data_IF_371887931152
#
_entry.id   IF_371887931152
#
_cell.length_a   1.000
_cell.length_b   1.000
_cell.length_c   1.000
_cell.angle_alpha   90.00
_cell.angle_beta   90.00
_cell.angle_gamma   90.00
#
_symmetry.space_group_name_H-M   'P 1'
#
loop_
_entity.id
_entity.type
_entity.pdbx_description
1 polymer ?
#
# COMPACT_ATOMS: atom_id res chain seq x y z
N UNK A 1 -12.58 -2.29 -4.55
CA UNK A 1 -13.32 -3.11 -4.50
C UNK A 1 -14.39 -3.30 -5.35
N UNK A 2 -14.14 -4.56 -6.41
CA UNK A 2 -14.95 -4.77 -7.65
C UNK A 2 -16.36 -5.56 -7.21
N UNK A 3 -17.42 -4.68 -6.12
CA UNK A 3 -18.30 -5.26 -5.40
C UNK A 3 -18.87 -6.55 -6.51
N UNK A 4 -19.22 -6.46 -8.00
CA UNK A 4 -19.89 -6.46 -8.94
C UNK A 4 -19.32 -8.14 -9.10
N UNK A 5 -17.79 -8.14 -9.52
CA UNK A 5 -16.85 -9.54 -9.61
C UNK A 5 -17.49 -10.50 -8.11
N UNK A 6 -17.32 -9.42 -7.43
CA UNK A 6 -17.51 -10.42 -6.11
C UNK A 6 -18.56 -11.44 -5.92
N UNK A 7 -20.03 -10.58 -6.42
CA UNK A 7 -21.22 -11.14 -6.57
C UNK A 7 -21.70 -11.50 -7.67
N UNK A 8 -20.95 -11.47 -8.95
CA UNK A 8 -21.06 -12.81 -9.44
C UNK A 8 -20.54 -14.01 -9.52
N UNK A 9 -18.97 -13.67 -8.93
CA UNK A 9 -18.27 -15.15 -8.40
C UNK A 9 -19.62 -16.09 -6.89
N UNK A 10 -20.05 -14.94 -6.15
CA UNK A 10 -20.90 -15.75 -5.36
C UNK A 10 -22.47 -15.59 -5.62
N UNK A 11 -22.85 -16.15 -7.03
CA UNK A 11 -24.35 -16.72 -7.66
C UNK A 11 -25.08 -15.30 -7.61
N UNK A 12 -24.11 -13.87 -7.94
CA UNK A 12 -25.16 -12.94 -7.85
C UNK A 12 -25.60 -12.53 -6.59
N UNK A 13 -24.82 -12.62 -5.50
CA UNK A 13 -25.04 -12.37 -4.28
C UNK A 13 -25.83 -10.66 -3.92
N UNK A 14 -26.97 -10.05 -3.18
CA UNK A 14 -27.03 -9.22 -2.90
C UNK A 14 -25.75 -8.43 -3.20
N UNK A 15 -25.68 -7.12 -3.17
CA UNK A 15 -24.46 -6.00 -3.15
C UNK A 15 -25.07 -5.12 -1.84
N UNK A 16 -25.12 -4.80 -1.24
CA UNK A 16 -24.73 -4.26 0.00
C UNK A 16 -23.73 -2.95 0.26
N UNK A 17 -23.92 -1.60 -0.42
CA UNK A 17 -23.04 -0.75 0.21
C UNK A 17 -23.59 0.12 1.24
N UNK A 18 -22.75 0.23 1.79
CA UNK A 18 -22.12 1.50 2.83
C UNK A 18 -21.81 2.45 2.85
N UNK A 19 -22.25 3.62 2.52
CA UNK A 19 -22.06 4.74 2.04
C UNK A 19 -21.13 5.54 3.42
N UNK A 20 -19.34 5.35 2.56
CA UNK A 20 -18.68 6.04 3.29
C UNK A 20 -18.91 7.60 3.59
N UNK A 21 -18.73 7.59 4.77
CA UNK A 21 -18.42 9.13 5.60
C UNK A 21 -17.20 9.72 5.53
N UNK A 22 -16.75 9.99 4.01
CA UNK A 22 -15.26 10.67 3.63
C UNK A 22 -15.74 11.89 3.04
N UNK A 23 -14.53 12.28 3.86
CA UNK A 23 -14.74 14.16 3.75
C UNK A 23 -13.97 14.65 2.08
N UNK A 24 -14.67 15.44 1.30
CA UNK A 24 -13.56 15.92 0.47
C UNK A 24 -11.98 15.96 0.09
N UNK A 25 -11.60 15.48 -1.11
CA UNK A 25 -9.82 15.20 -0.63
C UNK A 25 -9.59 16.14 -1.94
N UNK A 26 -8.73 17.17 -1.52
CA UNK A 26 -8.39 17.75 -2.55
C UNK A 26 -6.68 16.84 -3.37
N UNK A 27 -6.82 16.80 -4.53
CA UNK A 27 -6.08 15.71 -5.05
C UNK A 27 -5.14 16.60 -5.78
N UNK A 28 -3.60 17.10 -5.65
CA UNK A 28 -2.50 17.25 -6.06
C UNK A 28 -1.46 16.41 -6.68
N UNK A 29 -1.34 17.15 -8.17
CA UNK A 29 -0.23 16.06 -8.66
C UNK A 29 1.32 16.67 -8.91
N UNK A 30 2.18 16.32 -8.97
CA UNK A 30 3.82 17.09 -9.90
C UNK A 30 3.27 17.23 -10.91
N UNK A 31 3.90 18.46 -11.73
CA UNK A 31 3.92 18.87 -13.48
C UNK A 31 4.89 18.34 -14.42
N UNK A 32 6.09 17.33 -13.07
CA UNK A 32 6.88 16.57 -14.01
C UNK A 32 7.14 15.73 -13.32
N UNK A 33 7.25 14.42 -13.80
CA UNK A 33 7.82 13.13 -12.89
C UNK A 33 9.17 13.42 -12.08
N UNK A 34 9.36 13.09 -11.03
CA UNK A 34 10.52 13.11 -10.22
C UNK A 34 11.11 11.82 -10.21
N UNK A 35 12.89 12.57 -10.57
CA UNK A 35 13.77 11.49 -9.99
C UNK A 35 13.72 10.84 -9.37
N UNK A 36 14.11 11.50 -8.35
CA UNK A 36 13.88 11.19 -6.81
C UNK A 36 12.99 11.30 -5.64
N UNK A 37 12.14 10.67 -5.46
CA UNK A 37 10.63 10.50 -5.02
C UNK A 37 11.02 10.66 -3.58
N UNK A 38 11.88 10.06 -3.32
CA UNK A 38 12.28 10.17 -1.53
C UNK A 38 12.29 11.52 -1.27
N UNK A 39 13.43 12.14 -1.69
CA UNK A 39 13.44 13.56 -1.43
C UNK A 39 12.55 14.36 -1.82
N UNK A 40 11.85 14.42 -2.74
CA UNK A 40 10.34 14.88 -2.80
C UNK A 40 9.50 14.98 -1.72
N UNK A 41 9.44 13.79 -1.41
CA UNK A 41 8.38 13.32 -0.17
C UNK A 41 8.38 14.39 0.54
N UNK A 42 9.70 13.76 1.41
CA UNK A 42 10.62 14.69 2.32
C UNK A 42 10.27 16.11 2.33
N UNK A 43 10.62 16.68 1.43
CA UNK A 43 10.22 18.28 1.07
C UNK A 43 8.92 18.81 1.12
N UNK A 44 8.24 17.81 0.72
CA UNK A 44 6.49 18.31 0.39
C UNK A 44 6.30 17.78 2.08
N UNK A 45 6.41 16.65 2.98
CA UNK A 45 6.42 16.74 4.29
C UNK A 45 6.36 17.91 4.96
N UNK A 46 7.71 18.67 5.09
CA UNK A 46 8.17 20.01 5.38
C UNK A 46 7.50 20.80 5.03
N UNK A 47 7.32 20.94 4.19
CA UNK A 47 6.66 22.82 2.96
C UNK A 47 5.13 22.30 3.63
N UNK A 48 4.41 20.94 3.80
CA UNK A 48 2.58 21.07 4.34
C UNK A 48 2.82 21.07 6.12
N UNK A 49 4.19 21.11 6.64
CA UNK A 49 4.57 20.93 7.83
C UNK A 49 4.48 22.52 8.39
N UNK A 50 4.67 23.44 7.60
CA UNK A 50 5.06 25.00 7.66
C UNK A 50 4.52 25.34 6.90
N UNK A 51 3.36 25.30 6.17
CA UNK A 51 2.47 26.17 5.32
C UNK A 51 1.33 25.75 5.78
N UNK A 52 0.63 24.20 5.67
CA UNK A 52 -0.68 23.83 5.88
C UNK A 52 -0.92 24.28 7.67
N UNK A 53 -2.64 24.17 7.41
CA UNK A 53 -3.05 24.59 8.98
C UNK A 53 -2.81 22.70 9.67
N UNK A 54 -3.86 22.88 10.51
CA UNK A 54 -3.68 21.87 11.81
C UNK A 54 -3.91 20.31 10.99
N UNK A 55 -3.43 19.34 11.17
CA UNK A 55 -3.84 18.16 10.52
C UNK A 55 -2.37 17.29 10.86
N UNK A 56 -2.59 15.84 10.75
CA UNK A 56 -1.31 14.83 10.80
C UNK A 56 -1.00 14.24 9.26
N UNK A 57 -0.16 13.95 8.68
CA UNK A 57 0.33 13.70 7.51
C UNK A 57 1.49 12.36 7.80
N UNK A 58 0.40 11.69 6.80
CA UNK A 58 1.00 10.13 6.27
C UNK A 58 1.16 10.29 4.84
N UNK A 59 2.56 9.47 5.09
CA UNK A 59 3.83 9.77 4.00
C UNK A 59 3.93 7.50 3.75
N UNK A 60 3.48 8.00 2.26
CA UNK A 60 3.52 6.35 2.15
C UNK A 60 5.26 5.90 1.37
N UNK A 61 6.05 5.28 1.67
CA UNK A 61 7.20 4.65 1.39
C UNK A 61 7.14 3.14 1.47
N UNK A 62 8.13 2.59 0.60
CA UNK A 62 8.21 1.27 0.31
C UNK A 62 8.63 0.22 1.35
N UNK A 63 9.38 0.41 1.56
CA UNK A 63 10.19 -0.31 3.24
C UNK A 63 10.49 -0.15 4.34
N UNK A 64 11.48 -1.06 5.06
CA UNK A 64 11.50 -0.29 6.52
C UNK A 64 13.13 0.05 5.99
N UNK A 65 14.08 -0.15 5.13
CA UNK A 65 15.34 0.84 4.92
C UNK A 65 15.19 2.57 4.58
N UNK A 66 13.89 2.40 3.85
CA UNK A 66 13.72 3.95 2.74
C UNK A 66 12.67 4.69 4.53
N UNK A 67 11.91 4.18 5.12
CA UNK A 67 11.17 4.69 6.10
C UNK A 67 12.10 5.22 6.95
N UNK A 68 12.77 4.23 7.42
CA UNK A 68 14.26 4.41 8.85
C UNK A 68 14.92 5.57 8.25
N UNK A 69 15.80 5.68 7.05
CA UNK A 69 16.39 7.14 6.26
C UNK A 69 15.40 8.11 6.73
N UNK A 70 14.65 8.16 5.71
CA UNK A 70 13.17 9.21 6.09
C UNK A 70 13.30 9.92 6.89
N UNK A 71 12.59 8.90 8.24
CA UNK A 71 12.38 9.81 9.54
C UNK A 71 13.44 10.00 9.99
N UNK A 72 14.76 9.64 9.76
CA UNK A 72 16.14 10.14 10.06
C UNK A 72 16.58 11.62 9.09
N UNK A 73 16.44 11.23 8.10
CA UNK A 73 16.46 12.91 7.66
C UNK A 73 15.47 13.85 7.67
N UNK A 74 13.90 13.56 8.25
CA UNK A 74 12.83 14.58 8.54
C UNK A 74 13.55 14.95 10.19
N UNK A 75 14.08 14.15 11.00
CA UNK A 75 14.53 14.89 12.29
C UNK A 75 15.71 15.90 12.01
N UNK A 76 16.83 15.14 11.33
CA UNK A 76 18.05 16.46 10.73
C UNK A 76 17.72 17.80 10.32
N UNK A 77 16.88 17.53 9.43
CA UNK A 77 15.60 18.77 8.73
C UNK A 77 15.30 19.54 9.60
N UNK A 78 14.69 19.02 10.64
CA UNK A 78 13.73 19.80 11.72
C UNK A 78 14.50 20.14 12.60
N UNK A 79 15.86 19.93 13.08
CA UNK A 79 16.85 20.14 13.79
C UNK A 79 17.07 21.64 13.55
N UNK A 80 17.66 21.59 11.83
CA UNK A 80 18.28 22.48 11.15
C UNK A 80 17.47 23.97 11.19
N UNK A 81 16.28 23.56 11.44
CA UNK A 81 15.22 25.03 11.28
C UNK A 81 15.05 25.30 12.47
N UNK A 82 15.39 24.76 13.31
CA UNK A 82 15.18 25.12 15.04
C UNK A 82 13.84 25.82 15.91
N UNK A 83 13.72 26.29 16.98
CA UNK A 83 12.80 26.35 17.66
C UNK A 83 11.80 27.44 17.01
N UNK A 84 12.33 27.95 15.99
CA UNK A 84 11.50 29.09 15.47
C UNK A 84 10.31 28.15 15.06
N UNK A 85 10.30 26.73 14.14
CA UNK A 85 8.99 26.36 13.92
C UNK A 85 8.41 24.92 15.04
N UNK A 86 7.39 24.73 14.54
CA UNK A 86 6.12 23.87 15.61
C UNK A 86 6.72 22.63 15.37
N UNK A 87 7.20 21.53 16.35
CA UNK A 87 8.03 20.48 16.69
C UNK A 87 6.97 19.16 15.39
N UNK A 88 7.57 18.46 14.78
CA UNK A 88 7.38 17.57 14.20
C UNK A 88 7.78 16.16 14.64
N UNK A 89 6.56 15.45 15.25
CA UNK A 89 6.32 14.20 15.64
C UNK A 89 6.64 13.23 14.31
N UNK A 90 7.45 12.67 14.13
CA UNK A 90 8.08 11.59 13.58
C UNK A 90 8.08 9.70 13.69
N UNK A 91 6.85 8.83 13.19
CA UNK A 91 6.59 8.08 13.45
C UNK A 91 6.55 6.95 12.46
N UNK A 92 7.53 5.83 12.45
CA UNK A 92 7.58 5.22 11.07
C UNK A 92 6.67 4.20 11.48
N UNK A 93 6.35 3.44 10.74
CA UNK A 93 5.44 2.01 10.45
C UNK A 93 5.64 1.12 9.59
N UNK A 94 5.62 -0.45 9.78
CA UNK A 94 5.69 -1.17 8.53
C UNK A 94 6.20 -2.84 9.58
N UNK A 95 5.28 -3.89 8.65
CA UNK A 95 4.74 -4.98 9.09
C UNK A 95 6.12 -5.51 10.14
N UNK A 96 6.97 -5.44 10.17
CA UNK A 96 8.13 -5.66 11.29
C UNK A 96 8.17 -4.94 12.18
N UNK A 97 7.52 -3.67 12.29
CA UNK A 97 7.81 -3.09 13.60
C UNK A 97 7.12 -3.89 14.98
N UNK A 98 7.61 -3.96 15.91
CA UNK A 98 6.68 -3.69 17.24
C UNK A 98 5.91 -3.37 17.19
N UNK A 99 4.81 -4.43 17.93
CA UNK A 99 3.53 -3.67 18.35
C UNK A 99 2.96 -2.72 19.65
N UNK A 100 4.22 -2.15 20.17
CA UNK A 100 3.82 -1.27 20.99
C UNK A 100 4.83 -0.24 20.56
N UNK A 101 5.51 -0.18 19.47
CA UNK A 101 6.17 0.92 18.73
C UNK A 101 4.25 1.48 17.90
N UNK A 102 3.62 0.34 17.30
CA UNK A 102 3.09 0.70 16.50
C UNK A 102 2.00 1.52 17.22
N UNK A 103 1.48 0.96 18.28
CA UNK A 103 0.49 1.67 18.99
C UNK A 103 0.60 3.26 19.14
N UNK A 104 1.80 3.57 19.06
CA UNK A 104 2.16 5.12 19.25
C UNK A 104 1.43 6.17 18.26
N UNK A 105 1.21 5.81 17.08
CA UNK A 105 0.67 6.15 16.16
C UNK A 105 -0.69 6.45 15.90
N UNK A 106 -1.54 5.92 16.92
CA UNK A 106 -2.94 6.07 17.16
C UNK A 106 -3.12 6.88 18.57
N UNK A 107 -1.95 7.33 18.99
CA UNK A 107 -1.83 8.75 19.88
C UNK A 107 -1.79 10.31 19.45
N UNK A 108 -2.99 10.74 20.00
CA UNK A 108 -3.13 12.32 19.12
C UNK A 108 -1.76 13.32 19.02
N UNK A 109 -1.42 13.86 18.23
CA UNK A 109 -0.34 15.11 18.24
C UNK A 109 -0.57 15.98 19.51
N UNK A 110 0.01 16.58 20.36
CA UNK A 110 -0.19 17.79 21.23
C UNK A 110 -0.82 18.88 20.42
N UNK A 111 -1.25 19.99 21.49
CA UNK A 111 -1.51 21.15 20.98
C UNK A 111 -0.38 22.11 20.07
N UNK A 112 -0.46 22.57 18.77
CA UNK A 112 0.63 23.43 18.92
C UNK A 112 1.88 22.26 17.96
N UNK A 113 1.50 21.01 17.29
CA UNK A 113 2.65 19.62 17.32
C UNK A 113 1.92 19.69 16.16
N UNK A 114 2.53 18.76 14.82
CA UNK A 114 2.28 17.55 14.02
C UNK A 114 2.97 16.55 14.35
N UNK A 115 2.31 15.57 13.92
CA UNK A 115 2.47 14.25 13.75
C UNK A 115 2.78 13.86 12.01
N UNK A 116 4.11 13.27 12.01
CA UNK A 116 4.11 12.54 10.47
C UNK A 116 4.25 11.21 10.47
N UNK A 117 3.19 10.40 10.18
CA UNK A 117 3.29 9.00 10.13
C UNK A 117 3.98 8.57 9.10
N UNK A 118 5.22 8.13 8.65
CA UNK A 118 5.70 7.26 7.51
C UNK A 118 5.92 5.81 7.12
N UNK A 119 4.92 5.34 6.41
CA UNK A 119 4.31 3.91 6.57
C UNK A 119 4.42 3.31 5.20
N UNK A 120 4.10 2.10 5.66
CA UNK A 120 4.31 1.11 4.00
C UNK A 120 2.65 1.21 3.84
N UNK A 121 2.39 0.44 2.67
CA UNK A 121 0.66 0.30 2.32
C UNK A 121 0.19 -0.69 3.50
N UNK A 122 0.48 -1.44 4.41
CA UNK A 122 -0.30 -0.79 5.58
C UNK A 122 -0.87 -0.50 6.15
N UNK A 123 -0.86 0.98 5.77
CA UNK A 123 -1.82 2.42 6.50
C UNK A 123 -3.38 2.53 5.31
N UNK A 124 -2.63 1.52 4.28
CA UNK A 124 -3.50 1.62 3.17
C UNK A 124 -4.89 1.04 3.26
N UNK A 125 -5.30 0.08 3.48
CA UNK A 125 -5.91 -0.72 4.19
C UNK A 125 -6.46 -0.88 5.93
N UNK A 126 -5.28 -1.34 6.79
CA UNK A 126 -5.33 -2.20 7.47
C UNK A 126 -4.86 -1.70 8.61
N UNK A 127 -4.91 -0.40 9.20
CA UNK A 127 -4.80 0.74 10.19
C UNK A 127 -5.90 2.25 9.53
N UNK A 128 -6.35 2.30 11.09
CA UNK A 128 -7.10 3.90 10.99
C UNK A 128 -6.52 4.66 12.24
N UNK A 129 -5.82 5.79 11.26
CA UNK A 129 -4.87 6.61 12.00
C UNK A 129 -5.97 7.85 12.04
N UNK A 130 -6.62 8.39 13.20
CA UNK A 130 -7.05 9.26 13.45
C UNK A 130 -6.56 11.20 13.55
N UNK A 131 -6.83 11.52 12.34
CA UNK A 131 -6.25 13.50 12.44
C UNK A 131 -5.32 13.24 11.37
N UNK A 132 -5.30 12.49 10.23
CA UNK A 132 -4.54 12.17 9.29
C UNK A 132 -5.04 13.32 8.12
N UNK A 133 -4.62 14.27 7.69
CA UNK A 133 -5.25 15.57 6.57
C UNK A 133 -4.62 15.53 5.37
N UNK A 134 -3.49 15.19 5.38
CA UNK A 134 -2.42 15.46 4.48
C UNK A 134 -1.87 14.31 3.93
N UNK A 135 -2.15 13.38 2.88
CA UNK A 135 -1.32 12.08 2.17
C UNK A 135 -0.10 12.60 1.40
N UNK A 136 0.88 12.51 1.26
CA UNK A 136 1.97 12.32 0.62
C UNK A 136 2.07 11.03 -0.01
N UNK A 137 1.74 10.83 -1.27
CA UNK A 137 2.07 9.43 -1.99
C UNK A 137 2.96 9.55 -3.53
N UNK A 138 3.91 8.80 -3.31
CA UNK A 138 4.89 8.63 -4.07
C UNK A 138 4.56 7.96 -4.86
N UNK A 139 3.09 6.92 -5.22
CA UNK A 139 2.57 6.03 -5.94
C UNK A 139 3.31 4.65 -5.95
N UNK A 140 4.48 4.55 -5.36
CA UNK A 140 5.25 2.78 -5.22
C UNK A 140 4.50 2.05 -4.17
N UNK A 141 5.09 0.86 -4.14
CA UNK A 141 4.50 0.05 -3.61
C UNK A 141 5.43 -1.56 -3.93
N UNK A 142 6.38 -1.75 -2.77
CA UNK A 142 7.03 -3.56 -2.97
C UNK A 142 5.87 -3.86 -3.09
N UNK A 143 6.12 -5.01 -4.34
CA UNK A 143 5.09 -6.25 -4.37
C UNK A 143 5.88 -8.04 -4.34
N UNK A 144 5.34 -8.74 -4.18
CA UNK A 144 6.05 -10.14 -4.34
C UNK A 144 6.08 -10.30 -6.26
N UNK A 145 6.98 -10.63 -6.93
CA UNK A 145 6.65 -11.10 -8.43
C UNK A 145 7.43 -12.53 -8.56
N UNK A 146 6.71 -13.10 -8.68
CA UNK A 146 7.50 -14.75 -9.09
C UNK A 146 7.95 -14.63 -10.25
N UNK A 147 9.17 -14.96 -10.51
CA UNK A 147 10.02 -15.16 -11.95
C UNK A 147 10.11 -16.79 -12.20
N UNK A 148 9.43 -16.99 -13.49
CA UNK A 148 8.71 -18.66 -13.65
C UNK A 148 10.23 -19.27 -14.60
N UNK A 149 10.97 -18.15 -14.92
CA UNK A 149 12.53 -18.95 -15.40
C UNK A 149 13.03 -18.98 -14.36
N UNK A 150 13.52 -18.24 -13.25
CA UNK A 150 14.17 -18.60 -11.55
C UNK A 150 13.68 -19.30 -11.30
N UNK A 151 12.55 -19.62 -11.27
CA UNK A 151 11.81 -20.27 -9.54
C UNK A 151 11.98 -19.36 -8.73
N UNK A 152 12.37 -17.99 -8.52
CA UNK A 152 12.38 -17.76 -7.01
C UNK A 152 11.33 -16.87 -7.35
N UNK A 153 10.58 -16.05 -6.24
CA UNK A 153 10.08 -14.95 -5.82
C UNK A 153 10.68 -13.85 -5.69
N UNK A 154 10.41 -12.34 -5.75
CA UNK A 154 11.24 -11.70 -5.53
C UNK A 154 10.67 -10.02 -5.12
N UNK A 155 11.11 -9.44 -4.01
CA UNK A 155 10.03 -8.19 -3.84
C UNK A 155 10.58 -7.17 -4.84
N UNK A 156 9.91 -6.55 -5.52
CA UNK A 156 10.46 -5.28 -6.18
C UNK A 156 9.58 -4.05 -6.16
N UNK A 157 10.16 -2.86 -6.39
CA UNK A 157 9.19 -1.52 -6.12
C UNK A 157 8.45 -1.55 -7.46
N UNK A 158 7.12 -1.79 -7.79
CA UNK A 158 6.08 -1.29 -8.33
C UNK A 158 5.46 0.00 -8.48
N UNK A 159 5.09 0.77 -8.94
CA UNK A 159 3.82 1.60 -9.52
C UNK A 159 2.85 1.05 -8.68
N UNK A 160 1.83 1.72 -8.08
CA UNK A 160 0.82 1.29 -7.48
C UNK A 160 -0.47 1.50 -8.58
N UNK A 161 -1.34 0.46 -8.83
CA UNK A 161 -2.67 0.69 -9.06
C UNK A 161 -3.70 2.06 -8.66
N UNK A 162 -4.42 2.49 -9.97
CA UNK A 162 -5.23 3.79 -9.03
C UNK A 162 -6.26 3.39 -8.16
N UNK A 163 -6.44 2.13 -8.23
CA UNK A 163 -7.80 1.31 -7.28
C UNK A 163 -6.57 2.16 -5.40
N UNK A 164 -5.46 1.10 -5.62
CA UNK A 164 -4.80 1.89 -4.34
C UNK A 164 -4.08 2.83 -4.10
N UNK A 165 -4.12 3.87 -5.31
CA UNK A 165 -4.03 5.85 -5.07
C UNK A 165 -5.00 6.09 -4.50
N UNK A 166 -6.51 5.82 -4.92
CA UNK A 166 -7.58 6.37 -4.37
C UNK A 166 -7.60 6.17 -2.93
N UNK A 167 -7.34 4.59 -2.30
CA UNK A 167 -7.16 4.24 -1.30
C UNK A 167 -6.47 5.19 -0.39
N UNK A 168 -5.52 5.21 -1.00
CA UNK A 168 -4.20 6.19 -0.37
C UNK A 168 -4.70 7.48 0.16
N UNK A 169 -5.12 8.23 -0.95
CA UNK A 169 -5.43 10.01 -1.06
C UNK A 169 -7.45 10.03 -0.08
N UNK A 170 -7.94 8.87 -0.14
CA UNK A 170 -9.13 8.84 0.91
C UNK A 170 -9.21 8.82 2.36
N UNK A 171 -7.92 8.25 2.96
CA UNK A 171 -7.35 8.61 4.36
C UNK A 171 -6.86 10.12 4.35
N UNK A 172 -6.85 10.79 3.81
CA UNK A 172 -6.96 12.06 4.24
C UNK A 172 -8.43 12.82 4.77
N UNK A 173 -9.42 12.34 4.04
CA UNK A 173 -10.96 12.34 3.74
C UNK A 173 -11.60 11.80 5.35
N UNK A 174 -10.74 11.12 6.38
CA UNK A 174 -11.53 10.74 7.34
C UNK A 174 -12.01 11.35 8.10
N UNK A 175 -11.07 12.24 8.56
CA UNK A 175 -11.72 12.96 9.85
C UNK A 175 -12.17 14.64 9.81
N UNK A 176 -11.66 15.40 8.44
CA UNK A 176 -12.41 16.22 8.07
C UNK A 176 -12.23 16.54 6.12
N UNK A 177 -12.07 18.23 6.05
CA UNK A 177 -11.77 17.86 4.29
C UNK A 177 -10.38 18.16 4.38
N UNK A 178 -9.57 16.98 3.44
CA UNK A 178 -8.29 17.02 3.88
C UNK A 178 -7.28 17.44 2.22
N UNK A 179 -6.39 17.03 1.97
CA UNK A 179 -5.35 16.78 0.89
C UNK A 179 -4.39 15.92 0.40
N UNK A 180 -4.12 15.70 -0.67
CA UNK A 180 -3.49 14.19 -1.65
C UNK A 180 -2.06 14.77 -2.55
N UNK A 181 -1.37 14.96 -1.89
CA UNK A 181 0.45 15.37 -2.40
C UNK A 181 0.49 13.83 -3.44
N UNK A 182 0.35 13.91 -4.53
CA UNK A 182 0.94 12.94 -5.69
C UNK A 182 2.01 13.25 -6.51
N UNK A 183 3.02 12.25 -6.30
CA UNK A 183 4.44 12.60 -6.90
C UNK A 183 4.60 11.98 -7.77
N UNK A 184 3.53 12.25 -8.51
CA UNK A 184 3.44 11.86 -10.00
C UNK A 184 2.58 12.54 -10.79
N UNK A 185 3.13 12.42 -12.10
CA UNK A 185 1.76 13.55 -13.18
C UNK A 185 0.19 12.80 -13.33
N UNK A 186 -0.70 13.60 -13.28
CA UNK A 186 -1.92 13.35 -13.56
C UNK A 186 -2.20 12.32 -14.89
N UNK A 187 -1.16 12.96 -15.81
CA UNK A 187 -0.71 11.64 -16.82
C UNK A 187 -0.56 10.02 -16.76
N UNK A 188 0.56 10.31 -15.88
CA UNK A 188 0.97 8.54 -15.19
C UNK A 188 -0.16 8.19 -14.70
N UNK A 189 -0.37 9.04 -13.62
CA UNK A 189 -2.06 8.72 -13.03
C UNK A 189 -3.03 7.37 -13.96
N UNK A 190 -3.30 8.26 -14.72
CA UNK A 190 -4.45 7.82 -15.88
C UNK A 190 -3.60 6.95 -16.98
N UNK A 191 -2.40 7.14 -17.40
CA UNK A 191 -2.19 6.39 -18.46
C UNK A 191 -1.11 5.32 -18.35
N UNK A 192 0.15 5.44 -17.06
CA UNK A 192 0.42 4.30 -16.82
C UNK A 192 -0.12 3.83 -15.56
N UNK A 193 -0.77 3.83 -14.97
CA UNK A 193 -0.68 3.38 -13.91
C UNK A 193 -1.81 2.33 -13.99
N UNK A 194 -2.39 1.23 -13.58
CA UNK A 194 -3.23 -0.13 -14.01
C UNK A 194 -4.86 -0.05 -12.85
N UNK A 195 -5.99 -0.14 -13.39
CA UNK A 195 -6.52 0.89 -12.81
C UNK A 195 -6.88 -0.13 -11.48
N UNK A 196 -6.66 -2.03 -11.45
CA UNK A 196 -6.36 -2.33 -9.87
C UNK A 196 -5.29 -3.24 -10.16
N UNK A 197 -5.22 -3.49 -8.71
CA UNK A 197 -3.36 -4.48 -8.55
C UNK A 197 -4.19 -5.77 -8.98
N UNK A 198 -2.99 -6.34 -9.81
CA UNK A 198 -3.34 -8.03 -10.61
C UNK A 198 -3.47 -8.74 -8.91
N UNK A 199 -4.52 -9.57 -9.07
CA UNK A 199 -4.88 -10.69 -8.07
C UNK A 199 -3.18 -11.67 -7.27
N UNK A 200 -2.97 -11.46 -6.33
CA UNK A 200 -1.87 -12.29 -5.60
C UNK A 200 -1.62 -14.15 -5.89
N UNK A 201 -2.71 -14.31 -6.53
CA UNK A 201 -3.01 -16.09 -6.55
C UNK A 201 -2.21 -15.57 -8.39
N UNK A 202 -2.06 -15.23 -9.38
CA UNK A 202 -1.87 -14.78 -10.49
C UNK A 202 0.12 -14.35 -10.49
N UNK A 203 0.32 -13.68 -9.13
CA UNK A 203 2.03 -13.10 -9.30
C UNK A 203 3.17 -14.33 -8.26
N UNK A 204 2.75 -15.20 -7.70
CA UNK A 204 2.87 -15.72 -6.68
C UNK A 204 3.55 -17.27 -6.98
N UNK A 205 4.62 -18.11 -6.17
CA UNK A 205 4.44 -18.95 -6.24
C UNK A 205 3.19 -19.97 -6.01
N UNK A 206 2.54 -20.62 -6.71
CA UNK A 206 1.63 -21.61 -5.88
C UNK A 206 1.95 -23.34 -5.25
N UNK A 207 3.20 -23.41 -4.83
CA UNK A 207 3.80 -24.61 -4.55
C UNK A 207 3.04 -25.20 -3.30
N UNK A 208 3.43 -23.79 -2.05
CA UNK A 208 2.37 -23.99 -0.61
C UNK A 208 0.62 -24.04 -0.91
N UNK A 209 -0.13 -22.97 -2.17
CA UNK A 209 -0.91 -23.02 -2.51
C UNK A 209 -1.74 -25.07 -2.75
N UNK A 210 -0.96 -25.15 -3.78
CA UNK A 210 -1.46 -26.13 -4.44
C UNK A 210 -1.14 -27.66 -3.54
N UNK A 211 -0.35 -27.38 -2.64
CA UNK A 211 -0.10 -28.52 -1.83
C UNK A 211 -0.90 -28.41 -0.51
N UNK A 212 -1.36 -27.31 -0.04
CA UNK A 212 -3.04 -26.82 1.13
C UNK A 212 -4.07 -27.68 -0.28
N UNK A 213 -4.31 -26.84 -1.20
CA UNK A 213 -5.48 -27.14 -2.22
C UNK A 213 -5.70 -28.55 -2.30
N UNK A 214 -4.36 -29.82 -2.57
CA UNK A 214 -4.53 -31.19 -2.18
C UNK A 214 -4.67 -31.70 -1.04
N UNK A 215 -4.16 -31.13 -0.04
CA UNK A 215 -4.52 -31.75 1.63
C UNK A 215 -6.04 -31.81 1.82
N UNK A 216 -6.90 -30.73 1.51
CA UNK A 216 -8.39 -30.54 1.25
C UNK A 216 -8.64 -31.44 0.19
N UNK A 217 -8.30 -31.82 -0.69
CA UNK A 217 -9.17 -33.18 -1.25
C UNK A 217 -9.32 -32.73 -2.89
N UNK A 218 -9.14 -31.46 -3.14
CA UNK A 218 -9.13 -30.97 -4.09
C UNK A 218 -8.27 -31.52 -5.59
N UNK A 219 -8.50 -32.39 -6.21
CA UNK A 219 -7.14 -32.97 -7.43
C UNK A 219 -7.10 -32.28 -8.55
N UNK A 220 -8.52 -31.84 -9.08
CA UNK A 220 -8.17 -30.93 -10.33
C UNK A 220 -8.22 -29.85 -9.85
N UNK A 221 -6.96 -28.66 -9.62
CA UNK A 221 -7.12 -27.84 -9.78
C UNK A 221 -6.86 -26.87 -11.09
N UNK A 222 -7.38 -27.66 -11.76
CA UNK A 222 -7.39 -26.72 -13.41
C UNK A 222 -8.55 -26.28 -13.79
N UNK A 223 -9.29 -27.40 -13.25
CA UNK A 223 -10.87 -27.35 -13.10
C UNK A 223 -11.47 -26.35 -11.95
N UNK A 224 -11.00 -25.78 -11.17
CA UNK A 224 -11.30 -25.44 -9.54
C UNK A 224 -11.42 -23.99 -10.19
N UNK A 225 -12.68 -23.68 -9.36
CA UNK A 225 -13.44 -22.44 -10.09
C UNK A 225 -12.56 -21.32 -8.82
N UNK A 226 -11.35 -20.71 -9.55
CA UNK A 226 -11.12 -18.88 -9.13
C UNK A 226 -11.81 -18.37 -9.32
N UNK A 227 -12.04 -16.94 -8.52
CA UNK A 227 -12.52 -15.93 -8.83
C UNK A 227 -11.14 -15.38 -9.88
N UNK A 228 -10.10 -15.27 -9.64
CA UNK A 228 -8.97 -14.60 -10.37
C UNK A 228 -8.00 -15.95 -10.73
N UNK A 229 -8.17 -16.86 -12.01
CA UNK A 229 -7.59 -18.13 -12.00
C UNK A 229 -5.77 -17.70 -12.48
N UNK A 230 -5.12 -18.61 -11.64
CA UNK A 230 -3.45 -18.23 -12.41
C UNK A 230 -3.47 -19.20 -13.41
N UNK A 231 -2.50 -18.81 -14.56
CA UNK A 231 -2.34 -19.50 -15.40
C UNK A 231 -1.80 -20.48 -15.55
N UNK A 232 -2.39 -21.57 -16.00
CA UNK A 232 -2.29 -23.18 -16.20
C UNK A 232 -1.06 -23.30 -16.07
N UNK A 233 -0.19 -22.65 -17.02
CA UNK A 233 1.49 -23.00 -16.22
C UNK A 233 1.98 -23.17 -14.98
N UNK A 234 1.56 -22.06 -14.75
CA UNK A 234 1.82 -21.63 -12.75
C UNK A 234 1.44 -23.23 -12.60
N UNK A 235 0.13 -23.39 -12.49
CA UNK A 235 -0.50 -24.54 -11.86
C UNK A 235 0.29 -25.79 -11.97
N UNK A 236 0.69 -25.93 -13.68
CA UNK A 236 1.39 -27.41 -13.93
C UNK A 236 2.95 -27.10 -13.20
N UNK A 237 3.71 -26.04 -13.02
CA UNK A 237 4.98 -26.05 -12.59
C UNK A 237 4.83 -26.34 -11.19
N UNK A 238 3.96 -26.02 -10.02
CA UNK A 238 3.99 -25.71 -8.76
C UNK A 238 3.36 -27.49 -8.79
N UNK A 239 2.38 -28.25 -9.39
CA UNK A 239 2.28 -29.13 -9.15
C UNK A 239 3.57 -30.46 -9.49
N UNK A 240 4.14 -30.00 -10.68
CA UNK A 240 5.66 -30.61 -11.01
C UNK A 240 6.87 -30.53 -9.53
N UNK A 241 6.84 -29.77 -8.98
CA UNK A 241 7.43 -29.00 -7.60
C UNK A 241 7.12 -29.63 -6.56
N UNK A 242 5.99 -30.31 -6.46
CA UNK A 242 5.60 -31.52 -5.25
C UNK A 242 5.46 -32.62 -5.76
N UNK A 243 5.71 -33.30 -7.05
CA UNK A 243 6.04 -34.64 -7.07
C UNK A 243 7.83 -35.24 -6.35
N UNK A 244 8.95 -34.29 -6.11
CA UNK A 244 10.07 -34.78 -5.60
C UNK A 244 9.28 -35.39 -3.66
N UNK A 245 8.40 -34.17 -3.39
CA UNK A 245 8.20 -34.46 -2.32
C UNK A 245 7.38 -35.04 -1.51
N UNK A 246 7.12 -36.55 -2.64
CA UNK A 246 5.90 -37.21 -2.36
C UNK A 246 4.92 -36.84 -2.35
N UNK A 247 4.33 -35.96 -3.23
CA UNK A 247 2.54 -35.33 -3.24
C UNK A 247 2.31 -36.41 -4.27
N UNK A 248 0.98 -36.80 -3.94
CA UNK A 248 0.51 -37.70 -5.32
C UNK A 248 0.06 -36.68 -6.65
N UNK A 249 0.38 -37.10 -7.37
CA UNK A 249 0.30 -36.20 -9.00
C UNK A 249 -0.79 -36.60 -9.58
N UNK A 250 -1.66 -37.27 -9.24
CA UNK A 250 -3.38 -37.48 -9.65
C UNK A 250 -4.23 -37.36 -8.43
#
# INVERSE_FOLDING_TARGET
>A
LDAEKFSGYFFNCNIFTIPGRTFPVEILYTKQPETDYLDAALITVLQIHLTEPEGDVLLFLTGQEEIDFACQCLYDRMKFLGKKVPELIILPVYSALPSKMQSRIFDHAPPGKRKVVVATNIAEASLTIDGIFYVVDPGFAKQNVYNPKQGLDSLIITPISQASAKQRAGRAGRTGPGKCYRLYTESAYRNEMSPTSIPEIQRINLGMTTLTMKAMGINDLLSFDFMDPPSPQALISAMEQLVPHGAPVV
#
